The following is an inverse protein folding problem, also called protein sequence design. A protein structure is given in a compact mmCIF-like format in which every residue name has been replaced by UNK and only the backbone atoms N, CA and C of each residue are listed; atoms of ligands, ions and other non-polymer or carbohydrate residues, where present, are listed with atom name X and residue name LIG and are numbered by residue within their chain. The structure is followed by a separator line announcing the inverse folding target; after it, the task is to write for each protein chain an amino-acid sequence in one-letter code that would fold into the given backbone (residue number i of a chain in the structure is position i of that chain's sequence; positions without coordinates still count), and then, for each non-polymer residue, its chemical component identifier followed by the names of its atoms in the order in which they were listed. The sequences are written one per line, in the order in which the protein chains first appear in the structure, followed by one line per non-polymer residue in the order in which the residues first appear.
data_IF_840583954244
#
_entry.id   IF_840583954244
#
_cell.length_a   1.000
_cell.length_b   1.000
_cell.length_c   1.000
_cell.angle_alpha   90.00
_cell.angle_beta   90.00
_cell.angle_gamma   90.00
#
_symmetry.space_group_name_H-M   'P 1'
#
loop_
_entity.id
_entity.type
_entity.pdbx_description
1 polymer ?
#
# COMPACT_ATOMS: atom_id res chain seq x y z
N UNK A 1 -0.86 20.95 -5.46
CA UNK A 1 -0.54 19.58 -5.53
C UNK A 1 -0.69 19.57 -7.15
N UNK A 2 0.39 18.86 -8.03
CA UNK A 2 0.21 18.59 -9.10
C UNK A 2 -0.79 16.57 -9.17
N UNK A 3 -1.66 16.79 -10.29
CA UNK A 3 -2.13 15.55 -10.23
C UNK A 3 -1.47 14.43 -9.74
N UNK A 4 -0.05 14.52 -10.55
CA UNK A 4 1.08 13.49 -10.12
C UNK A 4 0.94 12.99 -9.07
N UNK A 5 1.32 13.89 -7.90
CA UNK A 5 1.16 14.14 -6.67
C UNK A 5 0.13 13.37 -5.76
N UNK A 6 -1.01 13.42 -6.48
CA UNK A 6 -2.24 13.04 -5.75
C UNK A 6 -2.16 11.80 -6.05
N UNK A 7 -1.91 11.12 -7.62
CA UNK A 7 -2.15 9.69 -7.56
C UNK A 7 -1.06 9.08 -6.20
N UNK A 8 -0.06 9.55 -6.12
CA UNK A 8 1.40 8.90 -5.07
C UNK A 8 0.59 8.89 -3.85
N UNK A 9 0.03 10.29 -3.30
CA UNK A 9 -0.49 10.49 -2.04
C UNK A 9 -1.70 9.30 -1.44
N UNK A 10 -2.69 9.49 -2.92
CA UNK A 10 -3.31 8.00 -2.62
C UNK A 10 -2.92 6.76 -2.38
N UNK A 11 -2.37 6.48 -2.95
CA UNK A 11 -1.78 5.14 -3.52
C UNK A 11 -0.62 4.91 -1.97
N UNK A 12 -0.53 5.84 -1.62
CA UNK A 12 0.48 5.88 -0.11
C UNK A 12 -0.36 5.43 0.93
N UNK A 13 -1.70 6.50 1.30
CA UNK A 13 -2.61 6.41 2.05
C UNK A 13 -3.55 4.77 1.74
N UNK A 14 -4.02 4.52 0.89
CA UNK A 14 -4.06 3.33 0.40
C UNK A 14 -3.09 1.97 1.00
N UNK A 15 -2.11 2.15 0.85
CA UNK A 15 -0.92 1.01 1.10
C UNK A 15 -0.78 1.05 2.65
N UNK A 16 -1.06 2.19 3.55
CA UNK A 16 -0.92 2.40 4.79
C UNK A 16 -1.97 1.35 5.57
N UNK A 17 -3.04 1.57 5.38
CA UNK A 17 -4.23 0.90 5.62
C UNK A 17 -4.28 -0.28 5.42
N UNK A 18 -3.85 -0.64 4.34
CA UNK A 18 -3.83 -2.39 4.03
C UNK A 18 -2.54 -2.99 4.64
N UNK A 19 -1.33 -2.20 4.66
CA UNK A 19 -0.32 -2.63 5.88
C UNK A 19 -0.64 -2.33 7.06
N UNK A 20 -1.16 -1.76 7.69
CA UNK A 20 -1.87 -1.78 9.26
C UNK A 20 -3.17 -3.02 9.32
N UNK A 21 -3.95 -3.20 8.63
CA UNK A 21 -4.75 -4.49 8.43
C UNK A 21 -3.91 -5.83 8.32
N UNK A 22 -3.09 -5.51 7.69
CA UNK A 22 -1.93 -6.79 7.74
C UNK A 22 -1.37 -7.13 8.89
N UNK A 23 -0.84 -6.26 9.73
CA UNK A 23 -0.02 -5.80 10.65
C UNK A 23 -1.09 -7.03 12.40
N UNK A 24 -1.94 -6.18 11.88
CA UNK A 24 -3.24 -6.21 13.20
C UNK A 24 -3.41 -8.12 12.50
N UNK A 25 -3.57 -8.20 11.33
CA UNK A 25 -4.02 -9.74 11.08
C UNK A 25 -2.94 -11.07 11.43
N UNK A 26 -1.45 -10.25 11.66
CA UNK A 26 -0.56 -10.92 11.84
C UNK A 26 -0.18 -10.86 13.41
N UNK A 27 -0.99 -10.43 14.30
CA UNK A 27 -1.14 -9.90 15.64
C UNK A 27 -1.83 -11.02 16.46
N UNK A 28 -2.91 -11.54 15.44
CA UNK A 28 -4.19 -11.98 15.60
C UNK A 28 -3.87 -13.57 15.52
N UNK A 29 -2.59 -13.90 15.22
CA UNK A 29 -2.26 -15.58 14.43
C UNK A 29 -2.39 -15.46 13.03
N UNK A 30 -2.64 -14.88 12.05
CA UNK A 30 -2.77 -15.29 10.71
C UNK A 30 -1.88 -14.56 10.07
N UNK A 31 -0.42 -15.08 10.40
CA UNK A 31 0.47 -14.66 9.78
C UNK A 31 0.91 -14.25 8.00
N UNK A 32 0.54 -15.74 7.76
CA UNK A 32 0.56 -15.91 6.23
C UNK A 32 -0.54 -14.44 5.47
N UNK A 33 -1.51 -14.22 5.56
CA UNK A 33 -2.41 -13.55 4.72
C UNK A 33 -2.11 -12.43 5.58
N UNK A 34 -1.25 -11.62 6.79
CA UNK A 34 -0.96 -10.59 7.01
C UNK A 34 -0.11 -10.37 6.29
N UNK A 35 1.32 -11.17 5.98
CA UNK A 35 2.08 -10.96 5.31
C UNK A 35 1.82 -10.62 3.65
N UNK A 36 1.08 -11.58 3.61
CA UNK A 36 0.28 -10.75 1.91
C UNK A 36 0.09 -9.76 1.78
N UNK A 37 -1.00 -9.03 3.18
CA UNK A 37 -1.18 -8.12 2.91
C UNK A 37 -0.19 -7.08 2.88
N UNK A 38 0.77 -7.10 3.76
CA UNK A 38 1.80 -6.20 3.92
C UNK A 38 2.76 -6.15 2.46
N UNK A 39 2.89 -7.63 1.95
CA UNK A 39 3.58 -7.11 0.96
C UNK A 39 2.60 -6.31 -0.44
N UNK A 40 1.34 -6.68 -0.61
CA UNK A 40 0.30 -6.22 -1.30
C UNK A 40 0.64 -4.19 -1.06
N UNK A 41 0.48 -3.90 0.19
CA UNK A 41 0.74 -2.73 0.40
C UNK A 41 2.00 -2.08 -0.45
N UNK A 42 3.08 -2.58 -0.56
CA UNK A 42 4.21 -2.59 -1.30
C UNK A 42 4.43 -2.39 -2.58
N UNK A 43 3.35 -3.31 -3.32
CA UNK A 43 3.30 -3.04 -4.70
C UNK A 43 1.95 -2.02 -5.03
N UNK A 44 1.62 -1.66 -4.42
CA UNK A 44 0.50 -0.32 -4.29
C UNK A 44 1.01 0.99 -4.23
N UNK A 45 1.96 1.09 -3.46
CA UNK A 45 3.06 2.15 -3.23
C UNK A 45 3.80 2.35 -4.48
N UNK A 46 4.26 1.06 -5.13
CA UNK A 46 5.12 0.91 -6.45
C UNK A 46 4.31 1.32 -7.76
N UNK A 47 2.54 0.89 -7.61
CA UNK A 47 2.06 1.02 -8.82
C UNK A 47 1.91 2.85 -8.36
N UNK A 48 1.57 3.25 -7.67
CA UNK A 48 1.44 4.93 -7.72
C UNK A 48 2.72 5.32 -8.24
N UNK A 49 3.88 5.10 -7.89
CA UNK A 49 5.08 5.64 -8.22
C UNK A 49 5.70 5.44 -9.69
N UNK A 50 5.28 4.51 -10.04
CA UNK A 50 5.00 4.35 -11.45
C UNK A 50 4.11 4.72 -12.50
N UNK A 51 2.79 5.73 -11.82
CA UNK A 51 2.00 5.81 -12.85
C UNK A 51 2.08 7.29 -12.59
N UNK A 52 2.79 8.16 -11.24
CA UNK A 52 3.72 9.06 -11.53
C UNK A 52 4.51 9.71 -12.76
N UNK A 53 5.42 8.34 -13.23
CA UNK A 53 6.53 8.49 -14.19
C UNK A 53 5.64 8.67 -15.67
N UNK A 54 4.58 7.90 -16.13
CA UNK A 54 3.92 8.09 -16.89
C UNK A 54 2.76 9.42 -17.53
N UNK A 55 2.58 9.83 -16.33
CA UNK A 55 1.58 11.13 -16.17
C UNK A 55 2.59 12.29 -16.09
#
# INVERSE_FOLDING_TARGET
MEKQDLVVAVHVMVAVAIAAFGLVRISRGQRVPGALNVGFAIVVVGVGVYMRQLV
#
